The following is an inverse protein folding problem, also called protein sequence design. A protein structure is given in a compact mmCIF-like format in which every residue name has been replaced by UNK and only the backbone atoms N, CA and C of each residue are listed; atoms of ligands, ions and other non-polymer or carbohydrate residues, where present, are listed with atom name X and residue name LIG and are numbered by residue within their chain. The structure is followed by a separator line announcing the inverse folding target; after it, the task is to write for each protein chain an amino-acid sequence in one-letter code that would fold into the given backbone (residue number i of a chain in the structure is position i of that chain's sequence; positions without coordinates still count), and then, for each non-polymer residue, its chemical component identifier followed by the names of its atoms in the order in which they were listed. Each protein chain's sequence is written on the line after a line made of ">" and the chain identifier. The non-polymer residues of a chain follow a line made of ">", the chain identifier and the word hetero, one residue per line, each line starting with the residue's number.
data_IF_267433711371
#
_entry.id   IF_267433711371
#
_cell.length_a   1.000
_cell.length_b   1.000
_cell.length_c   1.000
_cell.angle_alpha   90.00
_cell.angle_beta   90.00
_cell.angle_gamma   90.00
#
_symmetry.space_group_name_H-M   'P 1'
#
loop_
_entity.id
_entity.type
_entity.pdbx_description
1 polymer ?
#
# COMPACT_ATOMS: atom_id res chain seq x y z
N UNK A 1 -3.13 -4.21 12.86
CA UNK A 1 -3.59 -3.55 11.79
C UNK A 1 -4.15 -1.89 12.42
N UNK A 2 -4.77 -2.11 13.21
CA UNK A 2 -5.93 -1.15 13.78
C UNK A 2 -4.87 0.55 14.01
N UNK A 3 -3.86 0.00 14.90
CA UNK A 3 -3.26 1.31 14.95
C UNK A 3 -2.75 2.42 13.71
N UNK A 4 -2.30 1.06 12.68
CA UNK A 4 -1.53 1.73 11.80
C UNK A 4 -2.82 2.46 10.86
N UNK A 5 -4.37 1.71 10.77
CA UNK A 5 -4.80 2.41 10.00
C UNK A 5 -5.56 3.87 10.68
N UNK A 6 -5.24 3.93 12.03
CA UNK A 6 -5.63 5.17 12.63
C UNK A 6 -4.80 6.24 13.30
N UNK A 7 -3.69 5.59 12.96
CA UNK A 7 -1.91 6.67 13.34
C UNK A 7 -1.43 7.22 11.80
N UNK A 8 -1.38 8.56 12.05
CA UNK A 8 -1.12 9.15 10.63
C UNK A 8 0.70 9.25 10.72
N UNK A 9 1.22 9.32 12.26
CA UNK A 9 2.19 9.75 12.27
C UNK A 9 3.23 8.13 12.32
N UNK A 10 2.55 7.16 12.98
CA UNK A 10 2.85 5.92 12.89
C UNK A 10 3.01 5.57 11.15
N UNK A 11 2.16 5.68 9.89
CA UNK A 11 2.20 5.32 9.09
C UNK A 11 3.25 6.07 8.24
N UNK A 12 3.37 7.84 8.52
CA UNK A 12 4.51 8.23 8.06
C UNK A 12 5.75 8.16 7.98
N UNK A 13 6.25 7.31 9.29
CA UNK A 13 7.11 7.14 10.09
C UNK A 13 7.75 5.53 8.66
N UNK A 14 7.24 4.78 8.30
CA UNK A 14 7.49 3.67 7.76
C UNK A 14 8.10 4.30 6.25
N UNK A 15 9.46 3.65 6.51
CA UNK A 15 10.61 3.54 4.71
C UNK A 15 9.26 3.01 3.87
N UNK A 16 9.62 2.83 2.42
CA UNK A 16 9.29 2.63 1.43
C UNK A 16 9.16 1.16 1.67
N UNK A 17 10.20 0.26 2.16
CA UNK A 17 10.50 -1.00 2.32
C UNK A 17 9.25 -1.48 3.29
N UNK A 18 9.80 -0.93 4.27
CA UNK A 18 8.45 -1.39 5.36
C UNK A 18 7.00 -1.53 4.88
N UNK A 19 6.62 0.03 4.32
CA UNK A 19 5.22 -0.10 3.69
C UNK A 19 4.91 -0.58 2.95
N UNK A 20 6.09 -1.22 2.03
CA UNK A 20 5.74 -2.29 1.22
C UNK A 20 5.63 -3.64 1.67
N UNK A 21 6.27 -4.10 2.56
CA UNK A 21 5.87 -5.48 3.28
C UNK A 21 4.84 -5.63 4.81
N UNK A 22 4.61 -4.20 5.06
CA UNK A 22 3.28 -4.16 6.11
C UNK A 22 2.09 -4.89 4.80
N UNK A 23 2.03 -4.03 3.83
CA UNK A 23 1.12 -4.15 2.79
C UNK A 23 0.79 -5.42 2.32
N UNK A 24 1.92 -6.24 1.56
CA UNK A 24 2.01 -7.37 1.59
C UNK A 24 1.84 -8.40 2.89
N UNK A 25 1.97 -8.22 3.78
CA UNK A 25 1.42 -8.86 5.13
C UNK A 25 0.23 -8.82 5.48
N UNK A 26 -0.38 -7.58 5.27
CA UNK A 26 -1.89 -6.77 5.60
C UNK A 26 -2.36 -7.75 4.19
N UNK A 27 -2.59 -8.26 3.60
CA UNK A 27 -2.26 -8.74 2.15
C UNK A 27 -2.91 -10.37 2.39
N UNK A 28 -2.81 -10.64 3.36
CA UNK A 28 -2.82 -12.45 3.96
C UNK A 28 -4.30 -12.54 4.56
N UNK A 29 -4.62 -11.77 5.22
CA UNK A 29 -6.38 -11.44 5.74
C UNK A 29 -6.91 -9.83 5.13
N UNK A 30 -7.45 -10.12 3.71
CA UNK A 30 -8.21 -9.20 3.14
C UNK A 30 -9.63 -9.25 3.69
N UNK A 31 -9.73 -10.22 3.87
CA UNK A 31 -11.40 -10.14 4.84
C UNK A 31 -11.39 -9.55 6.16
N UNK A 32 -10.81 -9.13 6.51
CA UNK A 32 -10.59 -8.80 8.20
C UNK A 32 -10.41 -7.26 8.16
N UNK A 33 -11.70 -6.44 8.63
CA UNK A 33 -12.11 -5.28 8.39
C UNK A 33 -10.69 -4.10 8.87
N UNK A 34 -9.69 -4.95 10.09
CA UNK A 34 -8.68 -3.65 10.54
C UNK A 34 -7.51 -4.14 9.45
N UNK A 35 -7.51 -4.77 8.80
CA UNK A 35 -6.17 -5.16 7.54
C UNK A 35 -6.54 -4.33 6.25
N UNK A 36 -7.95 -4.69 5.84
CA UNK A 36 -8.12 -3.55 4.45
C UNK A 36 -8.53 -2.00 5.06
N UNK A 37 -8.62 -1.75 6.09
CA UNK A 37 -8.29 -0.48 6.77
C UNK A 37 -7.55 -0.14 6.72
N UNK A 38 -6.25 -0.96 7.35
CA UNK A 38 -4.80 -0.48 7.02
C UNK A 38 -4.24 -0.22 6.08
N UNK A 39 -4.54 -0.99 5.25
CA UNK A 39 -3.86 -1.45 3.46
C UNK A 39 -4.44 -0.05 2.85
N UNK A 40 -5.95 0.10 2.91
CA UNK A 40 -6.27 1.82 2.07
C UNK A 40 -5.65 2.42 2.81
N UNK A 41 -5.69 2.88 4.26
CA UNK A 41 -4.46 3.76 4.56
C UNK A 41 -3.39 3.96 4.06
N UNK A 42 -2.22 3.16 3.75
CA UNK A 42 -1.35 3.34 3.21
C UNK A 42 -1.06 3.26 1.76
N UNK A 43 -2.37 2.77 1.34
CA UNK A 43 -2.67 2.88 -0.57
C UNK A 43 -2.89 4.69 -0.93
N UNK A 44 -3.72 5.02 0.43
CA UNK A 44 -3.78 6.66 0.46
C UNK A 44 -2.69 7.58 0.61
N UNK A 45 -1.78 6.89 1.22
CA UNK A 45 -0.25 7.46 1.22
C UNK A 45 0.68 7.67 -0.20
N UNK A 46 0.68 6.26 -0.59
CA UNK A 46 1.19 6.08 -2.18
C UNK A 46 0.64 6.80 -3.18
N UNK A 47 -0.53 6.67 -3.01
CA UNK A 47 -1.48 7.92 -4.03
C UNK A 47 -1.22 9.28 -4.21
N UNK A 48 -1.11 10.16 -2.90
CA UNK A 48 -0.90 11.17 -2.83
C UNK A 48 0.90 11.38 -3.08
N UNK A 49 1.79 10.82 -2.41
CA UNK A 49 2.92 11.15 -2.41
C UNK A 49 3.80 9.97 -3.77
N UNK A 50 3.64 10.92 -4.75
CA UNK A 50 4.76 10.39 -5.95
C UNK A 50 6.43 9.82 -5.40
N UNK A 51 6.77 10.95 -4.54
CA UNK A 51 7.92 10.68 -3.76
C UNK A 51 8.60 9.06 -3.82
N UNK A 52 7.26 8.47 -2.70
CA UNK A 52 7.32 7.79 -1.85
C UNK A 52 7.13 6.23 -3.23
N UNK A 53 6.31 6.29 -4.10
CA UNK A 53 6.57 5.52 -4.81
C UNK A 53 7.47 5.13 -5.80
N UNK A 54 8.09 6.15 -6.03
CA UNK A 54 9.06 6.52 -6.60
C UNK A 54 10.57 5.97 -5.95
N UNK A 55 10.41 5.37 -4.62
CA UNK A 55 11.37 5.08 -3.50
C UNK A 55 11.33 3.76 -3.54
N UNK A 56 10.01 2.97 -3.91
CA UNK A 56 9.96 1.60 -4.24
C UNK A 56 10.97 0.67 -4.79
N UNK A 57 12.02 -0.27 -4.48
CA UNK A 57 12.69 -0.96 -5.59
C UNK A 57 11.56 -1.67 -5.94
N UNK A 58 12.16 -3.22 -7.10
CA UNK A 58 11.48 -3.58 -7.99
C UNK A 58 10.75 -4.52 -6.89
N UNK A 59 11.43 -5.39 -5.91
CA UNK A 59 10.81 -6.38 -4.81
C UNK A 59 9.58 -5.31 -4.12
N UNK A 60 9.45 -4.05 -3.82
CA UNK A 60 8.79 -3.16 -3.26
C UNK A 60 7.60 -3.05 -4.16
N UNK A 61 7.85 -2.65 -5.28
CA UNK A 61 6.80 -2.78 -6.45
C UNK A 61 5.78 -3.89 -7.14
N UNK A 62 6.15 -5.08 -6.45
CA UNK A 62 5.84 -6.28 -6.52
C UNK A 62 4.79 -6.88 -5.91
N UNK A 63 5.80 -6.51 -4.32
CA UNK A 63 4.44 -6.35 -3.20
C UNK A 63 3.63 -5.80 -2.80
N UNK A 64 3.61 -4.75 -3.58
CA UNK A 64 2.35 -3.37 -3.20
C UNK A 64 1.15 -3.78 -4.27
N UNK A 65 2.11 -3.97 -5.49
CA UNK A 65 0.63 -4.77 -6.57
C UNK A 65 0.26 -6.03 -6.08
N UNK A 66 0.74 -7.15 -5.64
CA UNK A 66 0.24 -8.07 -5.36
C UNK A 66 -0.53 -7.82 -3.92
N UNK A 67 -0.17 -7.03 -2.91
CA UNK A 67 -1.07 -6.27 -2.16
C UNK A 67 -2.52 -5.61 -2.10
N UNK A 68 -2.28 -4.53 -3.51
CA UNK A 68 -3.63 -3.84 -3.56
C UNK A 68 -4.53 -4.64 -4.69
N UNK A 69 -3.72 -5.63 -5.05
CA UNK A 69 -4.78 -6.66 -6.04
C UNK A 69 -6.14 -7.50 -5.12
N UNK A 70 -5.78 -7.35 -4.01
CA UNK A 70 -6.35 -7.76 -2.82
C UNK A 70 -7.99 -6.98 -2.65
N UNK A 71 -7.80 -5.50 -2.81
CA UNK A 71 -9.07 -4.70 -2.55
C UNK A 71 -8.81 -4.07 -4.21
N UNK A 72 -9.23 -4.67 -5.04
CA UNK A 72 -9.58 -3.83 -6.65
C UNK A 72 -10.76 -3.10 -6.46
N UNK A 73 -11.24 -2.81 -5.64
CA UNK A 73 -12.48 -1.97 -5.81
C UNK A 73 -12.35 -0.78 -4.63
N UNK A 74 -11.22 -0.56 -4.33
CA UNK A 74 -10.50 0.50 -3.64
C UNK A 74 -10.42 1.41 -4.44
N UNK A 75 -10.96 2.64 -4.57
CA UNK A 75 -10.08 3.79 -5.31
C UNK A 75 -8.21 4.11 -5.36
N UNK A 76 -7.99 4.53 -4.49
CA UNK A 76 -6.81 4.30 -4.08
C UNK A 76 -5.94 3.13 -4.34
N UNK A 77 -6.52 1.83 -4.29
CA UNK A 77 -5.73 0.77 -4.63
C UNK A 77 -5.58 0.90 -5.75
N UNK A 78 -6.68 0.73 -6.61
CA UNK A 78 -6.60 0.71 -8.40
C UNK A 78 -5.75 1.94 -9.05
N UNK A 79 -5.97 3.41 -8.04
CA UNK A 79 -5.22 4.22 -8.55
C UNK A 79 -3.16 4.05 -8.72
N UNK A 80 -3.57 3.95 -7.44
CA UNK A 80 -1.42 3.25 -7.28
C UNK A 80 -1.23 2.00 -7.93
N UNK A 81 -2.42 1.32 -8.45
CA UNK A 81 -1.48 0.14 -9.02
C UNK A 81 -1.88 0.38 -10.09
N UNK A 82 -2.34 1.77 -10.95
CA UNK A 82 -2.01 1.69 -12.41
C UNK A 82 -1.12 2.05 -12.77
N UNK A 83 -0.96 3.27 -11.36
CA UNK A 83 0.37 4.50 -11.45
C UNK A 83 1.91 3.21 -11.27
N UNK A 84 1.77 2.20 -10.80
CA UNK A 84 2.59 1.37 -10.43
C UNK A 84 3.15 0.86 -11.61
N UNK A 85 2.09 0.21 -11.81
CA UNK A 85 1.86 -0.33 -13.91
C UNK A 85 2.54 0.44 -14.80
N UNK A 86 2.42 1.47 -15.00
CA UNK A 86 3.47 2.41 -16.10
C UNK A 86 4.54 2.56 -15.84
N UNK A 87 4.66 2.47 -14.91
CA UNK A 87 6.62 2.84 -14.68
C UNK A 87 7.11 1.19 -15.02
N UNK A 88 6.16 -0.16 -15.48
CA UNK A 88 7.09 -1.23 -15.72
C UNK A 88 6.91 -1.08 -17.41
N UNK A 89 5.99 -0.57 -18.25
CA UNK A 89 5.30 -0.46 -19.28
C UNK A 89 6.66 0.66 -20.09
#
# INVERSE_FOLDING_TARGET
>A
ASRLANNRELRNALTPQELANALNALSKWPDTPHCADAANALASRLADERGLRKALNPQGVANVLNALSKWPDTPDCAAVASALASRLA
#
